data_IF_526123582267
#
_entry.id   IF_526123582267
#
_cell.length_a   1.000
_cell.length_b   1.000
_cell.length_c   1.000
_cell.angle_alpha   90.00
_cell.angle_beta   90.00
_cell.angle_gamma   90.00
#
_symmetry.space_group_name_H-M   'P 1'
#
loop_
_entity.id
_entity.type
_entity.pdbx_description
1 polymer ?
#
# COMPACT_ATOMS: atom_id res chain seq x y z
N UNK A 1 4.59 -32.38 49.87
CA UNK A 1 5.17 -32.17 48.62
C UNK A 1 3.93 -33.25 48.09
N UNK A 2 2.79 -32.76 46.44
CA UNK A 2 2.36 -31.31 46.33
C UNK A 2 0.85 -31.50 45.81
N UNK A 3 -0.01 -31.42 47.21
CA UNK A 3 -1.48 -31.27 46.68
C UNK A 3 -1.99 -29.60 46.08
N UNK A 4 -1.65 -28.89 46.84
CA UNK A 4 -1.47 -27.49 46.85
C UNK A 4 -0.75 -27.23 45.56
N UNK A 5 0.01 -27.76 44.70
CA UNK A 5 0.91 -26.79 43.33
C UNK A 5 -0.18 -27.51 42.30
N UNK A 6 -0.66 -28.99 42.70
CA UNK A 6 -1.63 -29.05 41.32
C UNK A 6 -2.93 -28.91 41.47
N UNK A 7 -3.53 -28.15 42.41
CA UNK A 7 -5.16 -27.51 42.50
C UNK A 7 -4.76 -26.04 41.66
N UNK A 8 -3.30 -25.42 42.08
CA UNK A 8 -3.09 -24.11 41.22
C UNK A 8 -3.14 -23.89 39.90
N UNK A 9 -2.57 -25.20 39.53
CA UNK A 9 -2.44 -25.78 38.17
C UNK A 9 -3.49 -26.17 37.23
N UNK A 10 -4.12 -26.51 37.54
CA UNK A 10 -5.59 -27.11 37.24
C UNK A 10 -7.00 -25.91 37.11
N UNK A 11 -6.73 -24.85 38.31
CA UNK A 11 -7.75 -23.67 38.22
C UNK A 11 -6.93 -22.73 37.25
N UNK A 12 -5.81 -22.66 37.10
CA UNK A 12 -4.79 -22.02 35.70
C UNK A 12 -5.70 -22.18 34.48
N UNK A 13 -5.39 -23.71 34.28
CA UNK A 13 -5.90 -24.29 32.67
C UNK A 13 -7.31 -24.52 32.68
N UNK A 14 -8.57 -23.86 33.42
CA UNK A 14 -9.87 -23.93 33.76
C UNK A 14 -9.54 -22.45 33.06
N UNK A 15 -9.20 -21.57 34.46
CA UNK A 15 -9.21 -20.12 33.53
C UNK A 15 -9.22 -20.10 32.05
N UNK A 16 -7.89 -20.44 31.40
CA UNK A 16 -7.38 -20.49 30.29
C UNK A 16 -8.49 -21.10 29.20
N UNK A 17 -8.91 -22.22 29.70
CA UNK A 17 -10.07 -23.55 28.75
C UNK A 17 -11.37 -22.83 28.90
N UNK A 18 -11.76 -21.84 29.82
CA UNK A 18 -13.18 -21.39 29.85
C UNK A 18 -13.25 -20.06 28.81
N UNK A 19 -12.16 -19.65 28.35
CA UNK A 19 -11.70 -18.34 27.93
C UNK A 19 -12.63 -18.81 26.43
N UNK A 20 -14.20 -18.41 26.31
CA UNK A 20 -14.81 -18.61 24.77
C UNK A 20 -14.03 -17.99 23.62
N UNK A 21 -13.94 -18.58 22.58
CA UNK A 21 -12.60 -18.31 21.15
C UNK A 21 -13.36 -16.92 20.90
N UNK A 22 -13.04 -16.15 21.09
CA UNK A 22 -13.10 -14.99 21.38
C UNK A 22 -13.56 -14.68 19.76
N UNK A 23 -15.22 -14.16 19.23
CA UNK A 23 -15.78 -13.81 18.55
C UNK A 23 -14.52 -12.76 17.70
N UNK A 24 -14.86 -12.82 16.11
CA UNK A 24 -13.77 -11.68 15.26
C UNK A 24 -14.34 -10.06 15.32
N UNK A 25 -15.75 -9.86 15.96
CA UNK A 25 -15.98 -8.67 16.14
C UNK A 25 -14.91 -8.01 18.20
N UNK A 26 -14.89 -9.06 19.07
CA UNK A 26 -14.20 -8.98 20.21
C UNK A 26 -12.60 -8.92 19.82
N UNK A 27 -12.19 -9.68 18.65
CA UNK A 27 -10.50 -9.66 18.37
C UNK A 27 -10.15 -8.27 17.96
N UNK A 28 -11.18 -7.68 16.70
CA UNK A 28 -10.96 -6.61 16.11
C UNK A 28 -11.53 -5.43 16.93
N UNK A 29 -12.24 -5.02 18.07
CA UNK A 29 -12.43 -4.11 18.79
C UNK A 29 -10.94 -4.13 19.90
N UNK A 30 -10.43 -5.39 20.11
CA UNK A 30 -9.23 -5.46 20.74
C UNK A 30 -7.72 -4.77 20.28
N UNK A 31 -8.15 -4.95 18.58
CA UNK A 31 -6.74 -4.53 17.58
C UNK A 31 -6.86 -3.29 17.60
N UNK A 32 -8.18 -2.80 17.50
CA UNK A 32 -8.71 -1.07 17.18
C UNK A 32 -8.13 -0.49 18.48
N UNK A 33 -8.14 -0.94 20.10
CA UNK A 33 -7.76 -0.68 20.78
C UNK A 33 -6.42 0.16 20.82
N UNK A 34 -5.47 -1.10 20.63
CA UNK A 34 -4.08 -1.67 20.76
C UNK A 34 -3.45 -1.11 19.94
N UNK A 35 -4.10 -0.40 18.23
CA UNK A 35 -3.91 0.90 17.85
C UNK A 35 -3.51 1.88 17.62
N UNK A 36 -5.26 2.17 18.57
CA UNK A 36 -5.24 3.64 18.84
C UNK A 36 -4.33 4.21 20.10
N UNK A 37 -4.18 3.21 20.91
CA UNK A 37 -2.76 3.02 22.42
C UNK A 37 -1.35 3.58 21.77
N UNK A 38 -1.34 2.38 20.63
CA UNK A 38 0.19 2.34 20.08
C UNK A 38 0.38 3.73 19.52
N UNK A 39 -0.45 4.52 18.54
CA UNK A 39 -0.27 5.61 18.00
C UNK A 39 -0.17 6.99 19.56
N UNK A 40 -0.89 6.92 20.27
CA UNK A 40 -1.07 7.21 21.38
C UNK A 40 0.48 7.52 21.92
N UNK A 41 0.71 6.34 22.28
CA UNK A 41 2.50 6.64 22.57
C UNK A 41 3.45 6.39 21.83
N UNK A 42 3.20 6.56 20.46
CA UNK A 42 4.05 6.94 19.60
C UNK A 42 4.75 5.27 19.25
N UNK A 43 4.41 4.45 19.30
CA UNK A 43 4.87 2.43 19.14
C UNK A 43 4.57 2.08 17.55
N UNK A 44 3.32 3.51 16.84
CA UNK A 44 3.22 2.92 15.86
C UNK A 44 4.00 3.90 14.24
N UNK A 45 5.05 3.19 14.04
CA UNK A 45 5.69 3.62 13.10
C UNK A 45 5.06 3.23 11.14
N UNK A 46 4.27 2.14 11.23
CA UNK A 46 3.63 1.81 9.92
C UNK A 46 2.59 1.35 10.28
N UNK A 47 1.46 2.00 9.82
CA UNK A 47 -0.24 1.53 9.92
C UNK A 47 -0.38 1.30 8.63
N UNK A 48 -1.34 -0.02 8.33
CA UNK A 48 -1.71 -0.40 7.39
C UNK A 48 -3.56 -0.64 7.17
N UNK A 49 -4.00 -1.15 6.08
CA UNK A 49 -5.00 -1.78 6.23
C UNK A 49 -5.46 -2.10 4.75
N UNK A 50 -6.51 -2.90 4.53
CA UNK A 50 -6.80 -3.19 2.97
C UNK A 50 -7.82 -3.18 2.37
N UNK A 51 -8.02 -2.52 1.33
CA UNK A 51 -9.90 -1.83 0.77
C UNK A 51 -9.76 -2.78 -0.69
N UNK A 52 -11.31 -2.82 -0.92
CA UNK A 52 -11.93 -3.60 -2.22
C UNK A 52 -11.97 -2.49 -2.74
N UNK A 53 -11.31 -2.89 -4.01
CA UNK A 53 -11.07 -1.97 -5.45
C UNK A 53 -11.45 -2.68 -6.45
N UNK A 54 -12.26 -1.87 -7.56
CA UNK A 54 -12.15 -2.43 -9.18
C UNK A 54 -11.11 -2.95 -9.22
N UNK A 55 -9.78 -2.92 -9.26
CA UNK A 55 -8.99 -3.68 -9.33
C UNK A 55 -7.80 -4.87 -8.43
N UNK A 56 -9.09 -5.35 -7.74
CA UNK A 56 -8.66 -6.21 -6.89
C UNK A 56 -8.76 -5.73 -5.22
N UNK A 57 -8.40 -6.65 -4.38
CA UNK A 57 -8.25 -5.22 -2.85
C UNK A 57 -6.48 -4.93 -2.88
N UNK A 58 -6.89 -3.92 -2.38
CA UNK A 58 -5.53 -3.30 -2.05
C UNK A 58 -4.86 -2.98 -0.88
N UNK A 59 -3.98 -3.07 -0.14
CA UNK A 59 -3.12 -3.13 0.78
C UNK A 59 -2.34 -1.79 0.83
N UNK A 60 -2.77 -0.99 1.89
CA UNK A 60 -2.12 0.52 2.22
C UNK A 60 -1.34 0.69 3.27
N UNK A 61 -0.74 1.17 2.99
CA UNK A 61 0.35 1.63 4.12
C UNK A 61 0.81 2.82 4.32
N UNK A 62 1.36 3.14 5.41
CA UNK A 62 1.43 4.76 5.58
C UNK A 62 2.68 5.11 7.33
N UNK A 63 3.64 5.59 6.64
CA UNK A 63 4.23 5.84 8.18
C UNK A 63 3.69 7.54 8.36
N UNK A 64 4.32 8.37 9.89
CA UNK A 64 3.85 9.60 9.78
C UNK A 64 4.52 10.70 8.69
N UNK A 65 5.01 10.51 8.14
CA UNK A 65 5.31 10.95 6.71
C UNK A 65 4.00 10.98 5.66
N UNK A 66 3.88 10.29 5.41
CA UNK A 66 2.44 9.62 4.36
C UNK A 66 2.53 8.35 3.71
N UNK A 67 1.10 8.25 2.67
CA UNK A 67 1.39 6.87 2.54
C UNK A 67 2.81 6.29 1.66
N UNK A 68 2.93 5.28 2.18
CA UNK A 68 4.11 4.66 1.48
C UNK A 68 4.37 3.49 0.72
N UNK A 69 3.18 2.70 0.47
CA UNK A 69 2.86 1.83 -0.16
C UNK A 69 1.28 1.62 0.09
N UNK A 70 1.02 1.28 -1.51
CA UNK A 70 -0.04 0.92 -2.15
C UNK A 70 0.22 -0.71 -2.60
N UNK A 71 -0.10 -1.82 -2.01
CA UNK A 71 0.04 -3.10 -2.87
C UNK A 71 -1.14 -3.91 -3.49
N UNK A 72 -1.11 -4.49 -4.87
CA UNK A 72 -1.91 -5.60 -4.77
C UNK A 72 -1.81 -6.88 -4.55
N UNK A 73 -3.17 -7.62 -4.48
CA UNK A 73 -3.10 -8.97 -3.49
C UNK A 73 -2.02 -10.04 -4.12
N UNK A 74 -1.99 -10.01 -5.66
CA UNK A 74 -0.92 -10.91 -6.40
C UNK A 74 0.58 -10.32 -5.62
N UNK A 75 0.54 -9.43 -5.11
CA UNK A 75 2.33 -9.40 -4.36
C UNK A 75 2.54 -10.31 -2.96
N UNK A 76 1.24 -10.68 -2.43
CA UNK A 76 0.81 -11.05 -1.14
C UNK A 76 1.34 -10.25 0.05
N UNK A 77 0.28 -10.19 0.38
CA UNK A 77 0.33 -8.85 1.77
C UNK A 77 1.05 -9.19 2.85
N UNK A 78 1.24 -10.46 3.10
CA UNK A 78 2.35 -10.97 3.66
C UNK A 78 3.72 -10.58 4.37
N UNK A 79 4.09 -10.88 2.33
CA UNK A 79 4.98 -10.92 2.52
C UNK A 79 5.35 -9.21 2.21
N UNK A 80 4.54 -8.57 1.77
CA UNK A 80 4.66 -6.88 1.54
C UNK A 80 4.53 -6.37 2.99
N UNK A 81 3.84 -7.29 3.74
CA UNK A 81 4.39 -6.30 5.66
C UNK A 81 5.51 -6.95 6.25
N UNK A 82 6.39 -8.22 5.72
CA UNK A 82 7.31 -8.16 6.26
C UNK A 82 8.60 -7.24 5.48
N UNK A 83 8.43 -6.78 4.18
CA UNK A 83 9.58 -6.14 3.47
C UNK A 83 9.38 -4.53 3.98
N UNK A 84 7.74 -4.11 4.78
CA UNK A 84 7.90 -2.99 5.61
C UNK A 84 8.62 -2.75 6.44
N UNK A 85 8.46 -4.29 7.99
CA UNK A 85 9.17 -4.49 8.77
C UNK A 85 10.49 -4.46 8.56
N UNK A 86 11.18 -4.69 7.88
CA UNK A 86 12.50 -5.13 7.27
C UNK A 86 12.97 -3.88 6.93
N UNK A 87 12.53 -3.14 6.47
CA UNK A 87 13.22 -1.46 5.58
C UNK A 87 12.69 -0.49 6.26
N UNK A 88 11.26 -0.52 6.64
CA UNK A 88 11.59 0.74 7.51
C UNK A 88 11.15 0.49 9.01
N UNK A 89 10.06 -0.48 10.03
CA UNK A 89 10.79 -0.10 11.26
C UNK A 89 9.60 -1.94 11.55
N UNK A 90 9.61 -2.32 12.44
CA UNK A 90 8.94 -3.87 12.98
C UNK A 90 7.69 -3.40 13.99
N UNK A 91 7.89 -2.18 13.61
CA UNK A 91 6.16 -1.68 14.64
C UNK A 91 5.21 -1.05 13.42
N UNK A 92 4.58 -2.47 13.23
CA UNK A 92 3.83 -2.46 12.08
C UNK A 92 2.67 -2.56 12.36
N UNK A 93 1.07 -2.22 12.03
CA UNK A 93 0.15 -2.05 12.89
C UNK A 93 -0.80 -2.51 12.06
N UNK A 94 -2.10 -3.01 12.15
CA UNK A 94 -3.57 -2.79 11.36
C UNK A 94 -3.82 -1.60 11.89
N UNK A 95 -4.12 -0.69 11.60
CA UNK A 95 -4.98 0.33 11.84
C UNK A 95 -5.55 1.51 10.89
N UNK A 96 -6.83 1.39 10.55
CA UNK A 96 -7.45 1.52 9.33
C UNK A 96 -7.76 3.33 9.36
N UNK A 97 -7.94 3.39 10.82
CA UNK A 97 -8.38 5.08 11.30
C UNK A 97 -7.14 6.51 10.93
N UNK A 98 -5.66 5.95 10.43
CA UNK A 98 -4.42 6.45 10.00
C UNK A 98 -4.75 6.41 8.42
N UNK A 99 -5.33 6.00 7.63
CA UNK A 99 -5.25 5.88 6.35
C UNK A 99 -6.97 6.11 5.69
N UNK A 100 -8.22 6.53 6.18
CA UNK A 100 -8.96 6.72 6.34
C UNK A 100 -8.93 8.05 5.03
N UNK A 101 -8.01 9.32 5.06
CA UNK A 101 -8.27 9.74 4.00
C UNK A 101 -7.58 9.03 2.67
N UNK A 102 -6.70 8.23 2.73
CA UNK A 102 -6.33 7.25 1.55
C UNK A 102 -7.13 6.28 0.95
N UNK A 103 -8.09 5.56 2.02
CA UNK A 103 -8.93 4.99 1.41
C UNK A 103 -10.36 5.96 0.60
N UNK A 104 -10.68 7.31 1.67
CA UNK A 104 -11.79 7.98 0.81
C UNK A 104 -10.82 8.50 -0.73
N UNK A 105 -9.88 9.17 -0.51
CA UNK A 105 -9.57 8.93 -2.66
C UNK A 105 -9.94 8.59 -2.79
N UNK A 106 -8.75 6.81 -2.39
CA UNK A 106 -8.91 5.77 -3.28
C UNK A 106 -10.23 5.43 -3.79
N UNK A 107 -11.48 5.18 -3.10
CA UNK A 107 -12.50 5.53 -3.39
C UNK A 107 -13.23 6.36 -4.42
N UNK A 108 -13.30 7.79 -4.34
CA UNK A 108 -13.68 8.43 -4.93
C UNK A 108 -12.25 8.74 -6.38
N UNK A 109 -11.31 8.38 -6.17
CA UNK A 109 -10.62 7.60 -7.57
C UNK A 109 -11.25 7.09 -8.40
N UNK A 110 -11.94 5.77 -7.74
CA UNK A 110 -12.50 4.90 -8.74
C UNK A 110 -13.90 4.92 -9.06
N UNK A 111 -14.27 5.98 -8.19
CA UNK A 111 -15.72 6.05 -8.74
C UNK A 111 -16.16 7.15 -9.90
N UNK A 112 -14.65 7.71 -10.40
CA UNK A 112 -14.48 8.60 -11.55
C UNK A 112 -14.81 9.69 -10.61
N UNK A 113 -15.13 10.18 -9.42
CA UNK A 113 -15.37 11.87 -9.24
C UNK A 113 -14.41 12.49 -8.83
N UNK A 114 -12.64 12.14 -8.63
CA UNK A 114 -11.52 12.42 -8.51
C UNK A 114 -11.10 12.06 -9.58
N UNK A 115 -10.05 12.87 -10.04
CA UNK A 115 -9.22 13.12 -11.13
C UNK A 115 -7.57 13.44 -10.66
N UNK A 116 -7.48 13.50 -8.82
CA UNK A 116 -5.30 13.78 -8.54
C UNK A 116 -5.80 13.69 -7.10
N UNK A 117 -4.86 12.73 -6.20
CA UNK A 117 -4.83 12.66 -4.83
C UNK A 117 -4.20 14.21 -4.34
N UNK A 118 -4.77 14.35 -3.30
CA UNK A 118 -4.26 15.22 -1.97
C UNK A 118 -3.82 14.57 -1.01
N UNK A 119 -2.82 13.65 -1.13
CA UNK A 119 -1.93 12.57 -0.10
C UNK A 119 -0.67 13.27 -0.08
N UNK A 120 0.33 13.20 1.41
CA UNK A 120 1.23 13.23 1.59
C UNK A 120 1.94 11.88 1.34
N UNK A 121 2.57 11.87 0.42
CA UNK A 121 3.28 10.82 0.12
C UNK A 121 4.87 10.25 0.87
N UNK A 122 5.43 9.02 1.18
CA UNK A 122 6.40 9.02 1.84
C UNK A 122 7.02 7.93 0.50
N UNK A 123 8.47 8.56 0.02
CA UNK A 123 9.07 7.67 -0.88
C UNK A 123 9.82 7.19 -0.05
N UNK A 124 10.36 6.82 0.93
CA UNK A 124 11.25 6.32 1.82
C UNK A 124 11.52 4.54 0.88
N UNK A 125 10.86 3.88 0.39
CA UNK A 125 11.12 2.49 -0.40
C UNK A 125 11.38 3.06 -1.47
N UNK A 126 12.08 4.21 -2.27
CA UNK A 126 12.89 4.20 -3.65
C UNK A 126 13.67 5.39 -3.40
N UNK A 127 14.62 5.33 -3.40
CA UNK A 127 15.56 6.14 -3.80
C UNK A 127 16.47 6.11 -5.24
N UNK A 128 17.50 7.27 -4.98
CA UNK A 128 18.45 7.54 -6.47
C UNK A 128 17.82 7.88 -7.87
N UNK A 129 17.41 7.20 -9.26
CA UNK A 129 17.07 7.65 -9.85
C UNK A 129 15.44 6.67 -10.07
N UNK A 130 15.05 6.43 -9.43
CA UNK A 130 13.75 5.31 -9.34
C UNK A 130 12.78 6.94 -8.41
N UNK A 131 13.29 6.83 -7.57
CA UNK A 131 12.84 8.23 -6.91
C UNK A 131 12.45 9.77 -7.76
N UNK A 132 13.31 9.38 -8.37
CA UNK A 132 12.90 10.84 -9.25
C UNK A 132 12.25 10.61 -10.66
N UNK A 133 12.44 9.22 -10.99
CA UNK A 133 11.62 9.28 -11.92
C UNK A 133 10.03 9.01 -11.51
N UNK A 134 9.85 8.63 -10.08
CA UNK A 134 8.23 8.26 -9.55
C UNK A 134 7.92 9.60 -9.18
N UNK A 135 8.99 10.05 -8.83
CA UNK A 135 8.10 12.30 -8.52
C UNK A 135 7.50 13.11 -10.12
N UNK A 136 8.44 12.27 -11.37
CA UNK A 136 7.83 13.06 -12.11
C UNK A 136 7.01 12.49 -12.85
N UNK A 137 6.45 11.35 -12.47
CA UNK A 137 5.09 10.49 -12.91
C UNK A 137 3.63 11.23 -12.82
N UNK A 138 3.16 11.62 -11.86
CA UNK A 138 2.21 12.98 -11.44
C UNK A 138 2.01 13.75 -12.54
N UNK A 139 3.02 14.60 -13.04
CA UNK A 139 2.75 15.23 -13.97
C UNK A 139 2.48 14.64 -15.46
N UNK A 140 1.94 13.32 -15.31
CA UNK A 140 1.08 12.75 -17.09
C UNK A 140 0.03 12.95 -15.68
N UNK A 141 -0.80 13.60 -16.54
CA UNK A 141 -2.23 14.23 -15.97
C UNK A 141 -3.63 13.17 -16.37
N UNK A 142 -4.90 13.34 -15.69
CA UNK A 142 -5.52 12.15 -16.04
C UNK A 142 -5.64 12.10 -17.25
N UNK A 143 -6.32 10.75 -17.56
CA UNK A 143 -6.96 10.85 -19.03
C UNK A 143 -5.84 10.89 -20.41
N UNK A 144 -4.35 11.23 -19.45
CA UNK A 144 -3.33 11.06 -20.51
C UNK A 144 -2.30 9.93 -20.21
N UNK A 145 -1.30 9.91 -21.64
CA UNK A 145 -0.46 8.64 -21.26
C UNK A 145 0.68 9.48 -22.02
N UNK A 146 2.09 8.50 -21.06
CA UNK A 146 3.59 9.14 -22.30
C UNK A 146 3.56 7.90 -22.18
N UNK A 147 5.43 7.81 -23.20
CA UNK A 147 5.89 6.87 -23.79
C UNK A 147 6.91 7.26 -22.38
N UNK A 148 7.79 5.70 -22.36
CA UNK A 148 9.17 5.93 -21.53
C UNK A 148 10.00 6.47 -21.67
N UNK A 149 9.74 6.62 -23.23
CA UNK A 149 11.21 7.88 -23.46
C UNK A 149 10.89 9.05 -23.34
N UNK A 150 9.40 9.04 -23.51
CA UNK A 150 8.90 10.67 -23.08
C UNK A 150 9.27 10.94 -21.88
N UNK A 151 9.11 9.77 -20.87
CA UNK A 151 9.19 10.21 -19.29
C UNK A 151 11.46 9.87 -19.28
N UNK A 152 11.78 9.40 -19.84
CA UNK A 152 13.43 9.50 -19.80
C UNK A 152 13.82 10.80 -19.80
N UNK A 153 13.11 11.28 -21.08
CA UNK A 153 13.46 12.73 -21.41
C UNK A 153 13.26 13.86 -20.34
N UNK A 154 12.44 13.63 -19.98
CA UNK A 154 11.59 14.64 -18.76
C UNK A 154 12.50 14.68 -17.77
N UNK A 155 13.36 13.06 -17.32
CA UNK A 155 13.96 13.58 -16.19
C UNK A 155 15.24 12.98 -16.64
N UNK A 156 15.71 14.20 -17.84
CA UNK A 156 17.14 14.70 -17.89
C UNK A 156 18.13 13.83 -18.94
N UNK A 157 17.63 12.45 -18.64
CA UNK A 157 18.55 11.46 -19.62
C UNK A 157 17.76 10.56 -20.57
N UNK A 158 17.48 10.86 -21.74
CA UNK A 158 17.03 10.26 -23.12
C UNK A 158 17.27 9.05 -22.90
N UNK A 159 18.67 8.61 -22.62
CA UNK A 159 18.96 7.19 -22.90
C UNK A 159 18.61 5.96 -21.92
N UNK A 160 18.12 6.58 -21.01
CA UNK A 160 17.68 5.39 -19.54
C UNK A 160 16.38 4.83 -19.88
N UNK A 161 15.42 4.99 -21.04
CA UNK A 161 14.35 4.26 -21.32
C UNK A 161 14.45 3.26 -20.20
N UNK A 162 15.28 1.94 -20.35
CA UNK A 162 15.28 0.63 -19.51
C UNK A 162 14.84 0.75 -18.30
N UNK A 163 15.88 1.70 -17.67
CA UNK A 163 15.81 2.34 -16.48
C UNK A 163 14.31 2.77 -15.37
N UNK A 164 13.78 3.77 -16.64
CA UNK A 164 12.74 4.35 -16.39
C UNK A 164 11.34 3.60 -16.34
N UNK A 165 11.32 2.12 -17.20
CA UNK A 165 10.82 0.90 -16.96
C UNK A 165 10.97 0.23 -15.55
N UNK A 166 11.72 0.46 -15.13
CA UNK A 166 12.01 -0.46 -13.71
C UNK A 166 11.98 0.60 -12.87
N UNK A 167 12.16 1.91 -12.51
CA UNK A 167 11.35 2.72 -11.89
C UNK A 167 9.92 2.75 -11.93
N UNK A 168 9.07 2.56 -12.79
CA UNK A 168 7.63 2.02 -12.76
C UNK A 168 7.38 0.80 -12.83
N UNK A 169 8.11 -0.18 -12.60
CA UNK A 169 7.67 -1.36 -12.31
C UNK A 169 7.65 -1.59 -11.01
N UNK A 170 8.63 -0.92 -10.35
CA UNK A 170 9.11 -0.82 -8.82
C UNK A 170 8.55 0.24 -8.52
N UNK A 171 7.34 0.47 -8.31
CA UNK A 171 6.65 1.78 -8.02
C UNK A 171 6.05 1.13 -6.68
N UNK A 172 5.78 2.19 -5.46
CA UNK A 172 5.51 1.30 -4.41
C UNK A 172 4.12 2.03 -4.12
N UNK A 173 3.94 2.74 -5.38
CA UNK A 173 2.80 4.27 -4.53
C UNK A 173 2.12 3.86 -6.01
N UNK A 174 1.48 2.42 -6.60
CA UNK A 174 0.44 2.48 -8.13
C UNK A 174 -0.77 2.97 -7.81
N UNK A 175 -0.98 3.48 -8.34
CA UNK A 175 -2.71 4.30 -8.77
C UNK A 175 -2.37 5.60 -8.56
N UNK A 176 -1.61 5.91 -7.29
CA UNK A 176 -1.48 7.54 -6.38
C UNK A 176 -0.63 7.96 -7.32
N UNK A 177 0.80 7.17 -7.54
CA UNK A 177 1.82 7.58 -8.22
C UNK A 177 1.66 6.58 -9.82
N UNK A 178 1.34 7.19 -10.57
CA UNK A 178 0.83 7.15 -12.09
C UNK A 178 1.21 6.17 -12.76
N UNK A 179 1.92 5.64 -12.30
CA UNK A 179 3.06 4.36 -13.19
C UNK A 179 2.51 3.45 -14.65
N UNK A 180 0.80 3.45 -14.64
CA UNK A 180 -0.09 2.54 -15.26
C UNK A 180 -0.15 3.87 -16.92
N UNK A 181 -0.08 4.97 -16.63
CA UNK A 181 0.16 6.28 -17.60
C UNK A 181 0.94 6.20 -18.47
N UNK A 182 2.29 5.27 -18.16
CA UNK A 182 3.27 4.94 -18.52
C UNK A 182 3.24 3.35 -19.89
N UNK A 183 3.47 4.10 -21.34
CA UNK A 183 3.47 3.02 -22.40
C UNK A 183 4.64 3.30 -22.78
N UNK A 184 4.53 1.81 -23.65
CA UNK A 184 5.72 2.15 -24.89
C UNK A 184 5.11 3.05 -26.25
N UNK A 185 5.91 2.79 -26.69
CA UNK A 185 6.02 4.12 -27.93
C UNK A 185 4.86 3.44 -28.57
N UNK A 186 4.90 2.39 -29.22
CA UNK A 186 3.56 2.07 -29.94
C UNK A 186 2.21 2.00 -29.46
N UNK A 187 2.08 2.25 -28.08
CA UNK A 187 0.86 2.06 -27.35
C UNK A 187 0.75 0.96 -26.64
N UNK A 188 1.27 -0.20 -27.11
CA UNK A 188 1.25 -1.61 -25.92
C UNK A 188 1.52 -1.26 -24.67
N UNK A 189 1.03 -1.94 -24.35
CA UNK A 189 1.13 -1.91 -22.58
C UNK A 189 2.14 -2.50 -22.00
N UNK A 190 2.92 -2.64 -21.11
CA UNK A 190 4.45 -2.14 -20.66
C UNK A 190 4.47 -2.80 -19.36
N UNK A 191 4.93 -3.08 -18.45
CA UNK A 191 4.98 -4.17 -16.91
C UNK A 191 4.34 -3.38 -16.41
N UNK A 192 3.39 -3.68 -15.03
CA UNK A 192 2.32 -3.23 -14.43
C UNK A 192 2.37 -4.10 -13.30
N UNK A 193 3.03 -3.45 -11.38
CA UNK A 193 2.99 -4.48 -10.67
C UNK A 193 1.89 -5.18 -10.49
N UNK A 194 0.37 -4.31 -10.73
CA UNK A 194 -0.96 -5.05 -10.66
C UNK A 194 -1.30 -5.91 -11.48
N UNK A 195 -0.78 -6.06 -12.94
CA UNK A 195 -0.60 -6.85 -14.03
C UNK A 195 -1.12 -6.13 -15.19
N UNK A 196 -1.37 -6.84 -15.91
CA UNK A 196 -2.13 -5.90 -17.16
C UNK A 196 -3.45 -5.87 -17.29
N UNK A 197 -4.34 -6.74 -16.40
CA UNK A 197 -6.00 -6.36 -15.89
C UNK A 197 -5.95 -5.05 -15.47
N UNK A 198 -5.25 -4.86 -14.36
CA UNK A 198 -5.18 -3.57 -13.63
C UNK A 198 -4.94 -2.88 -14.06
N UNK A 199 -3.79 -2.95 -15.09
CA UNK A 199 -3.06 -1.41 -15.90
C UNK A 199 -4.43 -0.71 -16.90
N UNK A 200 -5.13 -2.14 -17.47
CA UNK A 200 -6.08 -1.93 -18.51
C UNK A 200 -7.38 -1.49 -17.80
N UNK A 201 -7.57 -1.64 -16.72
CA UNK A 201 -9.16 -1.04 -15.81
C UNK A 201 -8.58 0.07 -15.30
N UNK A 202 -7.28 0.53 -15.08
CA UNK A 202 -7.10 2.19 -14.64
C UNK A 202 -6.65 3.20 -16.13
N UNK A 203 -6.31 2.59 -16.67
CA UNK A 203 -6.38 3.54 -18.72
C UNK A 203 -7.67 3.46 -19.03
N UNK A 204 -8.98 2.24 -18.66
CA UNK A 204 -10.18 2.60 -18.89
C UNK A 204 -10.61 3.83 -18.44
N UNK A 205 -10.45 3.29 -16.86
CA UNK A 205 -11.50 4.38 -15.78
C UNK A 205 -10.80 5.65 -16.28
N UNK A 206 -10.01 5.90 -16.74
CA UNK A 206 -9.35 7.68 -16.98
C UNK A 206 -9.83 7.40 -18.16
N UNK A 207 -10.21 6.79 -19.41
CA UNK A 207 -10.57 7.33 -20.43
C UNK A 207 -9.17 7.29 -21.58
N UNK A 208 -8.10 6.89 -20.94
CA UNK A 208 -6.83 7.11 -21.22
C UNK A 208 -6.18 6.52 -22.60
N UNK A 209 -6.93 4.83 -22.45
CA UNK A 209 -6.66 4.08 -23.54
C UNK A 209 -7.17 2.78 -23.96
#
# INVERSE_FOLDING_TARGET
MNRETDIACIELSERFASAADPSAAHLDALRARLADRAAAEGLLDVAYTTIDTPVGPLLLAATPTGLVRVAYEREGFDAVLDALAAKLSPRVLRAPKRLDSAAHEMDEYFAGTRTGFDLPLDYALSRGFRQLVQRELPHIGYGSTASYKQVAERVGNPRAVRAVGTACATNPLPVVVPCHRVLRTDGTLGGYVGGADAKTTLLRLENAA
#
